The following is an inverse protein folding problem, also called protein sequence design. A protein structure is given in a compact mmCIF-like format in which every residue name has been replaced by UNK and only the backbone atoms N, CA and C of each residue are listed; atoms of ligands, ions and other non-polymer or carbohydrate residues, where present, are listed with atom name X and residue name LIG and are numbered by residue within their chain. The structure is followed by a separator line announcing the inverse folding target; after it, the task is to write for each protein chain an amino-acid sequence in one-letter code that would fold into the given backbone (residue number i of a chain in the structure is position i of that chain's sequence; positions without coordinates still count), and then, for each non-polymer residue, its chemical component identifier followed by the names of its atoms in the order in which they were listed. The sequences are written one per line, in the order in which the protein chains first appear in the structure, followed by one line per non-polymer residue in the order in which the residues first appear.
data_IF_794838522968
#
_entry.id   IF_794838522968
#
_cell.length_a   1.000
_cell.length_b   1.000
_cell.length_c   1.000
_cell.angle_alpha   90.00
_cell.angle_beta   90.00
_cell.angle_gamma   90.00
#
_symmetry.space_group_name_H-M   'P 1'
#
loop_
_entity.id
_entity.type
_entity.pdbx_description
1 polymer ?
#
# COMPACT_ATOMS: atom_id res chain seq x y z
N UNK A 1 -2.62 -6.38 -6.62
CA UNK A 1 -1.73 -5.70 -6.42
C UNK A 1 -0.22 -5.32 -5.66
N UNK A 2 0.92 -4.95 -6.13
CA UNK A 2 2.29 -5.16 -5.32
C UNK A 2 2.80 -3.63 -4.85
N UNK A 3 3.43 -3.62 -3.69
CA UNK A 3 4.19 -2.92 -2.89
C UNK A 3 5.31 -3.44 -2.68
N UNK A 4 6.06 -2.35 -2.56
CA UNK A 4 7.54 -2.79 -2.07
C UNK A 4 7.55 -1.30 -1.53
N UNK A 5 8.47 -1.67 -0.21
CA UNK A 5 9.64 -0.56 0.19
C UNK A 5 10.77 -0.63 0.70
N UNK A 6 11.39 0.23 0.93
CA UNK A 6 13.48 -0.05 1.03
C UNK A 6 13.61 1.23 2.48
N UNK A 7 14.46 0.96 2.91
CA UNK A 7 15.67 1.96 3.61
C UNK A 7 16.39 2.46 2.59
N UNK A 8 16.51 3.83 3.23
CA UNK A 8 17.48 4.65 2.38
C UNK A 8 19.14 4.45 3.14
N UNK A 9 19.32 3.66 4.42
CA UNK A 9 20.31 3.26 5.33
C UNK A 9 20.15 2.20 6.43
N UNK A 10 20.69 1.14 6.53
CA UNK A 10 20.20 0.37 7.35
C UNK A 10 18.96 -0.89 7.39
N UNK A 11 18.72 -1.22 8.53
CA UNK A 11 17.23 -2.24 8.84
C UNK A 11 16.51 -1.85 9.18
N UNK A 12 15.41 -1.84 9.05
CA UNK A 12 13.82 -1.49 10.22
C UNK A 12 13.04 -2.56 9.54
N UNK A 13 11.85 -2.64 11.07
CA UNK A 13 10.82 -3.57 10.51
C UNK A 13 9.63 -2.25 10.76
N UNK A 14 9.08 -2.57 9.50
CA UNK A 14 7.96 -1.84 9.37
C UNK A 14 6.53 -2.54 9.04
N UNK A 15 5.31 -1.71 9.66
CA UNK A 15 4.04 -1.88 9.05
C UNK A 15 3.67 -1.30 7.64
N UNK A 16 3.38 -2.11 6.56
CA UNK A 16 2.35 -1.69 5.54
C UNK A 16 1.26 -1.50 5.58
N UNK A 17 0.86 -0.82 4.70
CA UNK A 17 -0.74 -0.83 4.41
C UNK A 17 -0.85 -0.04 2.88
N UNK A 18 -1.60 -1.26 2.55
CA UNK A 18 -1.71 -1.19 1.16
C UNK A 18 -3.37 -1.09 0.50
N UNK A 19 -3.70 -0.48 -0.40
CA UNK A 19 -5.45 -0.27 -0.71
C UNK A 19 -5.60 0.36 -2.01
N UNK A 20 -6.40 0.20 -2.82
CA UNK A 20 -6.69 0.49 -4.19
C UNK A 20 -7.47 1.94 -4.36
N UNK A 21 -7.03 3.14 -5.16
CA UNK A 21 -8.54 3.75 -5.06
C UNK A 21 -8.65 4.14 -6.11
N UNK A 22 -9.87 4.54 -6.79
CA UNK A 22 -9.85 4.94 -8.49
C UNK A 22 -9.08 5.88 -8.97
N UNK A 23 -8.89 5.90 -9.86
CA UNK A 23 -7.58 7.33 -10.90
C UNK A 23 -8.46 8.43 -10.44
N UNK A 24 -9.46 9.08 -9.71
CA UNK A 24 -9.29 10.65 -9.05
C UNK A 24 -8.79 10.36 -7.73
N UNK A 25 -8.46 9.11 -6.97
CA UNK A 25 -8.17 8.93 -5.76
C UNK A 25 -9.24 9.53 -5.09
N UNK A 26 -10.18 9.24 -5.25
CA UNK A 26 -11.46 9.90 -4.12
C UNK A 26 -11.95 8.87 -3.61
N UNK A 27 -12.16 7.85 -3.87
CA UNK A 27 -12.78 6.16 -3.51
C UNK A 27 -11.87 5.48 -3.18
N UNK A 28 -12.24 4.47 -2.06
CA UNK A 28 -11.13 3.35 -1.90
C UNK A 28 -11.83 2.68 -2.40
N UNK A 29 -11.69 1.98 -3.52
CA UNK A 29 -12.43 0.58 -4.03
C UNK A 29 -11.99 -0.32 -3.50
N UNK A 30 -10.62 -0.61 -2.87
CA UNK A 30 -10.37 -2.02 -2.36
C UNK A 30 -8.90 -1.79 -1.21
N UNK A 31 -9.49 -2.99 -0.41
CA UNK A 31 -10.08 -3.68 0.59
C UNK A 31 -11.08 -2.44 0.54
N UNK A 32 -12.30 -2.63 1.00
CA UNK A 32 -13.56 -1.65 1.94
C UNK A 32 -13.47 -2.21 3.16
N UNK A 33 -12.19 -1.66 3.57
CA UNK A 33 -11.92 -1.45 4.67
C UNK A 33 -11.17 -0.13 5.23
N UNK A 34 -11.62 0.42 6.25
CA UNK A 34 -11.19 1.82 6.66
C UNK A 34 -9.51 2.36 7.17
N UNK A 35 -9.03 0.94 6.94
CA UNK A 35 -7.12 0.84 7.10
C UNK A 35 -6.53 -0.01 5.96
N UNK A 36 -7.63 -0.11 4.70
CA UNK A 36 -6.79 -1.23 3.74
C UNK A 36 -6.37 -2.08 4.30
N UNK A 37 -5.37 -2.93 3.92
CA UNK A 37 -4.89 -4.27 4.14
C UNK A 37 -3.46 -3.79 4.94
N UNK A 38 -3.54 -4.36 6.14
CA UNK A 38 -2.43 -4.36 6.98
C UNK A 38 -1.29 -5.00 6.63
N UNK A 39 -0.42 -5.33 6.72
CA UNK A 39 0.97 -6.30 6.48
C UNK A 39 2.01 -6.02 8.20
N UNK A 40 2.58 -6.19 9.61
CA UNK A 40 2.97 -6.15 10.46
C UNK A 40 4.31 -6.39 10.31
N UNK A 41 5.29 -5.97 10.96
CA UNK A 41 6.81 -6.54 11.16
C UNK A 41 7.47 -7.03 10.22
N UNK A 42 7.25 -6.10 8.48
CA UNK A 42 7.53 -6.61 7.51
C UNK A 42 9.16 -6.22 7.84
N UNK A 43 10.18 -6.34 7.18
CA UNK A 43 11.71 -6.19 7.10
C UNK A 43 11.52 -5.42 6.08
N UNK A 44 12.46 -4.02 6.20
CA UNK A 44 12.66 -3.31 5.74
C UNK A 44 14.59 -3.21 5.45
N UNK A 45 14.76 -3.10 4.14
CA UNK A 45 16.27 -3.27 3.95
C UNK A 45 16.82 -2.35 2.80
N UNK A 46 17.98 -1.63 2.67
CA UNK A 46 18.29 -1.34 1.59
C UNK A 46 18.72 -1.68 0.35
N UNK A 47 18.29 -1.11 -0.91
CA UNK A 47 18.15 -1.47 -2.06
C UNK A 47 19.00 -2.24 -3.00
N UNK A 48 20.14 -2.25 -2.09
CA UNK A 48 21.11 -3.39 -2.76
C UNK A 48 21.26 -4.69 -1.79
N UNK A 49 19.96 -5.02 -1.23
CA UNK A 49 19.84 -6.01 -0.16
C UNK A 49 19.28 -7.03 -0.77
N UNK A 50 19.67 -8.68 -0.83
CA UNK A 50 19.13 -9.21 -1.51
C UNK A 50 17.43 -10.11 -1.37
N UNK A 51 17.31 -9.34 0.17
CA UNK A 51 16.05 -10.09 0.65
C UNK A 51 14.85 -9.63 -0.10
N UNK A 52 14.07 -10.38 -0.15
CA UNK A 52 12.38 -10.04 -0.69
C UNK A 52 11.93 -9.23 -0.04
N UNK A 53 11.35 -7.79 -0.49
CA UNK A 53 10.78 -6.77 0.02
C UNK A 53 9.58 -6.23 -0.86
N UNK A 54 8.86 -7.13 -1.17
CA UNK A 54 7.57 -7.16 -1.46
C UNK A 54 6.01 -8.03 -1.02
N UNK A 55 5.00 -6.74 -1.40
CA UNK A 55 4.25 -8.03 -1.22
C UNK A 55 3.16 -7.97 -2.57
N UNK A 56 2.59 -9.11 -2.13
CA UNK A 56 1.35 -9.03 -3.65
C UNK A 56 0.08 -9.38 -2.89
N UNK A 57 -1.31 -8.77 -3.17
CA UNK A 57 -1.98 -8.80 -2.88
C UNK A 57 -2.98 -8.77 -3.95
N UNK A 58 -4.24 -9.82 -4.03
CA UNK A 58 -5.14 -10.19 -4.50
C UNK A 58 -6.53 -9.00 -4.52
N UNK A 59 -7.25 -8.57 -5.76
CA UNK A 59 -8.09 -7.68 -5.68
C UNK A 59 -9.03 -8.68 -5.77
N UNK A 60 -10.14 -8.42 -5.07
CA UNK A 60 -11.60 -9.52 -5.13
C UNK A 60 -12.43 -8.46 -5.04
N UNK A 61 -12.56 -7.81 -6.02
CA UNK A 61 -13.30 -7.15 -6.69
C UNK A 61 -13.18 -6.82 -7.96
N UNK A 62 -14.48 -6.47 -8.36
CA UNK A 62 -14.84 -6.21 -10.27
C UNK A 62 -14.29 -4.72 -10.35
N UNK A 63 -13.33 -5.27 -11.28
CA UNK A 63 -12.40 -3.80 -11.53
C UNK A 63 -13.35 -3.00 -13.06
N UNK A 64 -13.26 -2.28 -13.54
CA UNK A 64 -14.16 -1.99 -14.37
C UNK A 64 -13.06 -1.78 -15.71
N UNK A 65 -13.13 -2.41 -16.66
CA UNK A 65 -12.15 -2.14 -17.69
C UNK A 65 -12.36 -1.27 -18.56
N UNK A 66 -11.29 0.07 -19.00
CA UNK A 66 -10.96 0.89 -19.49
C UNK A 66 -10.52 2.15 -18.66
N UNK A 67 -10.85 2.23 -16.84
CA UNK A 67 -11.15 2.89 -16.05
C UNK A 67 -9.46 2.22 -15.49
N UNK A 68 -8.97 4.02 -14.79
CA UNK A 68 -8.09 4.51 -14.10
C UNK A 68 -7.43 3.55 -12.73
N UNK A 69 -6.75 3.22 -12.09
CA UNK A 69 -7.19 2.72 -10.65
C UNK A 69 -5.22 3.41 -9.83
N UNK A 70 -5.58 3.70 -8.63
CA UNK A 70 -3.80 3.72 -8.03
C UNK A 70 -3.93 2.83 -6.91
N UNK A 71 -2.71 2.42 -7.35
CA UNK A 71 -2.13 1.05 -5.91
C UNK A 71 -1.69 2.26 -4.79
N UNK A 72 -2.04 2.47 -3.75
CA UNK A 72 -1.47 2.98 -2.64
C UNK A 72 -0.57 2.30 -2.32
N UNK A 73 0.08 2.38 -0.83
CA UNK A 73 0.95 2.52 0.07
C UNK A 73 1.41 3.19 1.13
N UNK A 74 1.47 3.06 2.42
CA UNK A 74 1.72 3.81 3.59
C UNK A 74 2.79 2.68 4.15
N UNK A 75 3.54 3.19 4.40
CA UNK A 75 4.68 2.42 5.23
C UNK A 75 5.09 3.56 6.49
N UNK A 76 5.12 2.76 7.61
CA UNK A 76 5.23 3.64 9.21
C UNK A 76 5.80 2.40 10.03
N UNK A 77 6.70 2.90 10.92
CA UNK A 77 7.35 1.94 12.18
C UNK A 77 6.69 1.28 12.42
N UNK A 78 7.21 -0.39 12.78
CA UNK A 78 6.57 -1.23 13.20
C UNK A 78 6.16 -0.67 14.33
N UNK A 79 4.42 -0.79 15.16
CA UNK A 79 4.29 -0.93 16.26
C UNK A 79 3.44 0.37 16.45
N UNK A 80 3.26 1.45 14.55
CA UNK A 80 2.38 2.32 14.73
C UNK A 80 0.95 2.09 14.53
N UNK A 81 0.73 0.63 14.88
CA UNK A 81 -0.68 0.17 15.68
C UNK A 81 -1.51 0.08 14.03
N UNK A 82 -2.66 0.69 14.55
CA UNK A 82 -3.91 0.49 13.78
C UNK A 82 -3.67 1.18 11.77
N UNK A 83 -2.43 1.76 11.81
CA UNK A 83 -2.23 2.23 10.69
C UNK A 83 -3.49 3.86 9.98
N UNK A 84 -2.98 4.51 9.07
CA UNK A 84 -3.94 5.25 8.28
C UNK A 84 -5.68 5.21 8.32
N UNK A 85 -6.23 5.87 8.25
CA UNK A 85 -7.31 5.86 8.03
C UNK A 85 -7.98 6.51 6.75
N UNK A 86 -8.14 5.11 5.74
CA UNK A 86 -7.82 5.33 4.22
C UNK A 86 -9.30 6.02 3.53
N UNK A 87 -10.18 6.28 4.78
CA UNK A 87 -11.22 6.71 4.20
C UNK A 87 -11.44 8.36 4.47
N UNK A 88 -10.46 8.78 5.17
CA UNK A 88 -10.07 10.15 4.85
C UNK A 88 -9.27 10.89 3.82
N UNK A 89 -9.44 11.94 3.04
CA UNK A 89 -9.57 12.00 1.65
C UNK A 89 -8.16 12.80 1.72
N UNK A 90 -7.84 13.01 3.03
CA UNK A 90 -6.50 13.72 3.33
C UNK A 90 -5.59 12.58 3.43
N UNK A 91 -5.70 11.50 3.76
CA UNK A 91 -4.63 10.63 3.75
C UNK A 91 -4.49 9.84 2.37
N UNK A 92 -3.14 10.30 1.55
CA UNK A 92 -2.53 9.59 0.49
C UNK A 92 -1.04 8.80 0.78
N UNK A 93 -1.04 7.84 0.68
CA UNK A 93 0.35 7.10 0.74
C UNK A 93 0.98 6.94 -0.87
N UNK A 94 1.89 6.51 -0.80
CA UNK A 94 2.42 6.43 -2.20
C UNK A 94 1.63 5.66 -3.48
N UNK A 95 1.32 6.63 -4.50
CA UNK A 95 0.74 5.96 -5.65
C UNK A 95 0.78 5.79 -6.41
N UNK A 96 0.81 4.91 -7.34
CA UNK A 96 1.11 4.07 -8.33
C UNK A 96 -0.29 3.77 -9.21
N UNK A 97 -0.61 4.32 -10.30
CA UNK A 97 -1.45 4.58 -11.43
C UNK A 97 -1.54 3.36 -12.35
N UNK A 98 -2.19 2.45 -13.10
CA UNK A 98 -2.49 1.86 -13.84
C UNK A 98 -4.22 1.67 -14.48
N UNK A 99 -4.13 1.60 -15.70
CA UNK A 99 -5.44 0.74 -16.04
C UNK A 99 -5.48 -0.41 -16.32
N UNK A 100 -6.95 -0.64 -16.21
CA UNK A 100 -7.40 -2.03 -16.47
C UNK A 100 -8.19 -1.91 -17.11
#
# INVERSE_FOLDING_TARGET
MIGEWRTASGTALVDVFLWLEDGAGEKVVYPNAPRGKAFHGMGAYPADAPDKQWIEWEIRSDLLHGATYQVCVSVLPEGSGDGPNIQNADVKGLQVGFEY
#
